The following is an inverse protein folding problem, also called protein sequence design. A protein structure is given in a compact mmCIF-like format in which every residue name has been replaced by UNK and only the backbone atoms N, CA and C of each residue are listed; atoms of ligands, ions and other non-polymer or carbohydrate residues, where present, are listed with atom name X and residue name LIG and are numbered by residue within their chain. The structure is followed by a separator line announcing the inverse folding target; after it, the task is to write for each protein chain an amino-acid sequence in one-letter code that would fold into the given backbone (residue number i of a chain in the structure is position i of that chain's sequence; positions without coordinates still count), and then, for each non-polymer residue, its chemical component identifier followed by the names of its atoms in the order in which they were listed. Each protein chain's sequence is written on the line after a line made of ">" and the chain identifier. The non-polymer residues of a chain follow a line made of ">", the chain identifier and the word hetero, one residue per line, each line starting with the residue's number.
data_IF_335041765057
#
_entry.id   IF_335041765057
#
_cell.length_a   1.000
_cell.length_b   1.000
_cell.length_c   1.000
_cell.angle_alpha   90.00
_cell.angle_beta   90.00
_cell.angle_gamma   90.00
#
_symmetry.space_group_name_H-M   'P 1'
#
loop_
_entity.id
_entity.type
_entity.pdbx_description
1 polymer ?
#
# COMPACT_ATOMS: atom_id res chain seq x y z
N UNK A 1 -27.45 5.01 -13.65
CA UNK A 1 -28.39 5.93 -12.82
C UNK A 1 -26.84 6.33 -12.09
N UNK A 2 -26.57 7.54 -12.19
CA UNK A 2 -25.64 7.99 -11.09
C UNK A 2 -26.04 8.73 -9.98
N UNK A 3 -26.49 8.01 -8.71
CA UNK A 3 -26.78 8.03 -7.09
C UNK A 3 -25.96 9.12 -7.48
N UNK A 4 -26.03 10.39 -6.79
CA UNK A 4 -24.88 11.46 -5.74
C UNK A 4 -24.97 10.82 -4.36
N UNK A 5 -23.89 11.37 -4.05
CA UNK A 5 -22.53 11.05 -2.21
C UNK A 5 -23.32 12.23 -2.13
N UNK A 6 -23.68 11.98 -0.60
CA UNK A 6 -23.82 13.34 0.21
C UNK A 6 -23.24 12.69 1.53
N UNK A 7 -22.88 13.78 2.08
CA UNK A 7 -21.72 13.96 3.16
C UNK A 7 -23.09 14.55 4.57
N UNK A 8 -23.26 13.90 5.49
CA UNK A 8 -24.21 14.54 6.26
C UNK A 8 -23.31 15.47 7.37
N UNK A 9 -23.87 16.61 7.48
CA UNK A 9 -22.91 17.67 8.44
C UNK A 9 -23.82 17.69 9.90
N UNK A 10 -22.78 18.03 10.70
CA UNK A 10 -23.57 17.88 12.66
C UNK A 10 -24.65 18.86 12.66
N UNK A 11 -24.55 19.78 11.53
CA UNK A 11 -25.83 20.90 11.45
C UNK A 11 -27.21 20.02 11.21
N UNK A 12 -27.28 18.56 10.81
CA UNK A 12 -27.97 17.97 9.59
C UNK A 12 -27.83 18.19 8.44
N UNK A 13 -27.28 19.42 7.95
CA UNK A 13 -26.99 19.57 6.57
C UNK A 13 -26.93 18.31 5.60
N UNK A 14 -27.05 18.34 4.07
CA UNK A 14 -26.49 17.71 3.23
C UNK A 14 -25.68 18.24 2.52
N UNK A 15 -24.56 18.11 2.19
CA UNK A 15 -23.42 18.29 1.20
C UNK A 15 -23.04 17.34 0.23
N UNK A 16 -23.98 17.46 -1.05
CA UNK A 16 -23.34 17.05 -2.37
C UNK A 16 -22.51 17.20 -2.36
N UNK A 17 -21.88 15.45 -2.85
CA UNK A 17 -20.11 15.52 -3.51
C UNK A 17 -20.54 15.80 -5.00
N UNK A 18 -19.35 16.03 -5.52
CA UNK A 18 -18.98 16.41 -7.15
C UNK A 18 -18.26 15.36 -6.90
N UNK A 19 -17.57 14.12 -7.89
CA UNK A 19 -16.90 13.47 -8.52
C UNK A 19 -15.67 14.59 -9.34
N UNK A 20 -14.57 14.37 -8.82
CA UNK A 20 -13.23 15.24 -9.37
C UNK A 20 -12.22 14.41 -9.82
N UNK A 21 -11.64 14.29 -11.42
CA UNK A 21 -10.44 14.00 -11.15
C UNK A 21 -9.22 14.28 -10.47
N UNK A 22 -8.40 13.52 -10.44
CA UNK A 22 -6.90 13.65 -9.51
C UNK A 22 -6.25 14.41 -10.77
N UNK A 23 -5.59 15.50 -10.03
CA UNK A 23 -4.91 15.99 -11.35
C UNK A 23 -3.30 15.80 -11.08
N UNK A 24 -2.59 14.90 -10.50
CA UNK A 24 -1.50 14.42 -10.57
C UNK A 24 -1.49 13.21 -9.81
N UNK A 25 -0.30 12.01 -10.44
CA UNK A 25 -0.34 10.47 -9.56
C UNK A 25 0.06 11.09 -8.04
N UNK A 26 0.75 11.98 -7.83
CA UNK A 26 1.87 12.30 -6.71
C UNK A 26 0.74 12.86 -5.63
N UNK A 27 -0.29 13.80 -6.38
CA UNK A 27 -1.56 13.73 -5.65
C UNK A 27 -2.20 12.76 -5.02
N UNK A 28 -2.60 11.72 -5.96
CA UNK A 28 -3.18 10.61 -5.25
C UNK A 28 -2.43 9.71 -4.18
N UNK A 29 -1.18 9.59 -4.95
CA UNK A 29 -0.09 8.95 -3.95
C UNK A 29 -0.19 9.63 -2.27
N UNK A 30 -0.17 10.86 -2.42
CA UNK A 30 -0.21 11.03 -1.33
C UNK A 30 -1.47 11.05 -0.61
N UNK A 31 -2.37 11.28 -1.08
CA UNK A 31 -3.80 10.70 -0.26
C UNK A 31 -4.08 9.58 -0.11
N UNK A 32 -3.41 8.33 -0.71
CA UNK A 32 -3.31 7.04 -0.28
C UNK A 32 -2.37 6.86 0.87
N UNK A 33 -1.65 7.58 0.80
CA UNK A 33 -0.30 7.19 1.74
C UNK A 33 -0.96 7.85 3.09
N UNK A 34 -2.06 9.06 3.29
CA UNK A 34 -2.39 9.38 4.24
C UNK A 34 -3.40 8.93 4.70
N UNK A 35 -4.44 8.07 3.76
CA UNK A 35 -5.72 7.70 4.34
C UNK A 35 -5.51 6.53 3.26
N UNK A 36 -4.59 5.14 4.14
CA UNK A 36 -4.96 3.91 3.31
C UNK A 36 -6.28 3.38 3.18
N UNK A 37 -7.20 3.86 4.20
CA UNK A 37 -8.32 3.07 4.28
C UNK A 37 -9.19 3.11 2.88
N UNK A 38 -8.72 4.26 1.52
CA UNK A 38 -9.26 4.64 0.29
C UNK A 38 -8.59 3.34 -0.38
N UNK A 39 -7.69 2.44 -0.09
CA UNK A 39 -7.70 0.89 -0.49
C UNK A 39 -8.97 0.43 0.06
N UNK A 40 -9.42 -0.44 -0.90
CA UNK A 40 -10.83 -0.60 -0.40
C UNK A 40 -10.34 -2.72 0.08
N UNK A 41 -10.41 -2.23 1.41
CA UNK A 41 -9.58 -3.73 1.97
C UNK A 41 -10.90 -4.54 2.03
N UNK A 42 -11.92 -4.16 2.07
CA UNK A 42 -13.19 -4.81 2.40
C UNK A 42 -13.54 -5.44 1.14
N UNK A 43 -13.40 -4.79 0.02
CA UNK A 43 -13.69 -5.61 -1.34
C UNK A 43 -12.67 -6.64 -1.47
N UNK A 44 -11.70 -7.08 -1.12
CA UNK A 44 -10.84 -7.83 -1.02
C UNK A 44 -11.19 -9.00 -0.15
N UNK A 45 -11.35 -8.62 1.21
CA UNK A 45 -11.93 -9.84 2.03
C UNK A 45 -13.60 -8.87 2.68
N UNK A 46 -14.39 -9.36 2.55
CA UNK A 46 -15.51 -8.93 3.32
C UNK A 46 -15.53 -9.23 4.39
N UNK A 47 -15.03 -10.25 5.05
CA UNK A 47 -15.41 -11.06 6.46
C UNK A 47 -14.04 -10.49 7.38
N UNK A 48 -13.17 -10.00 6.74
CA UNK A 48 -11.74 -9.89 7.50
C UNK A 48 -10.84 -8.68 6.51
N UNK A 49 -11.48 -7.78 6.42
CA UNK A 49 -11.40 -6.76 5.25
C UNK A 49 -9.57 -6.21 6.09
N UNK A 50 -9.12 -6.15 5.11
CA UNK A 50 -7.84 -5.78 5.24
C UNK A 50 -7.46 -4.19 5.12
N UNK A 51 -6.63 -3.99 6.28
CA UNK A 51 -5.92 -2.60 7.26
C UNK A 51 -4.86 -2.70 6.88
N UNK A 52 -4.91 -1.39 6.25
CA UNK A 52 -3.03 -1.29 5.53
C UNK A 52 -1.89 -0.61 6.36
N UNK A 53 -1.23 -0.88 6.57
CA UNK A 53 0.13 0.24 7.26
C UNK A 53 1.07 0.59 6.11
N UNK A 54 0.66 1.82 5.77
CA UNK A 54 1.88 1.91 4.96
C UNK A 54 3.51 1.78 5.74
N UNK A 55 3.91 1.57 4.62
CA UNK A 55 5.88 0.74 5.04
C UNK A 55 6.78 2.01 4.83
N UNK A 56 6.46 2.35 3.17
CA UNK A 56 7.07 3.84 2.26
C UNK A 56 6.48 3.83 0.88
N UNK A 57 6.78 5.30 0.62
CA UNK A 57 6.41 5.75 -0.64
C UNK A 57 7.71 5.44 -1.43
N UNK A 58 7.40 5.21 -2.55
CA UNK A 58 9.02 5.52 -3.56
C UNK A 58 10.08 4.50 -3.30
N UNK A 59 10.11 3.38 -3.49
CA UNK A 59 10.67 2.06 -2.67
C UNK A 59 11.33 2.09 -3.35
N UNK A 60 12.79 2.06 -3.82
CA UNK A 60 13.79 1.51 -4.88
C UNK A 60 13.69 0.00 -4.31
N UNK A 61 13.97 -0.82 -5.33
CA UNK A 61 14.65 -2.10 -5.32
C UNK A 61 15.94 -2.40 -6.15
N UNK A 62 16.70 -2.86 -5.39
CA UNK A 62 18.08 -3.32 -5.70
C UNK A 62 17.46 -4.34 -7.11
N UNK A 63 18.16 -4.56 -8.29
CA UNK A 63 18.32 -5.14 -9.21
C UNK A 63 19.51 -6.10 -8.70
N UNK A 64 19.38 -7.24 -8.28
CA UNK A 64 21.15 -7.52 -8.32
C UNK A 64 22.65 -7.02 -7.78
N UNK A 65 23.50 -7.65 -7.48
CA UNK A 65 24.74 -6.54 -7.12
C UNK A 65 25.49 -5.70 -8.27
N UNK A 66 25.06 -6.17 -9.80
CA UNK A 66 25.95 -5.79 -10.48
C UNK A 66 25.02 -5.50 -11.79
N UNK A 67 23.94 -4.81 -12.03
CA UNK A 67 23.44 -4.86 -13.13
C UNK A 67 21.80 -4.24 -13.36
N UNK A 68 22.14 -3.29 -14.38
CA UNK A 68 21.12 -2.06 -15.13
C UNK A 68 19.50 -2.50 -14.51
N UNK A 69 18.68 -2.23 -13.48
CA UNK A 69 17.86 -1.82 -13.51
C UNK A 69 17.07 -1.10 -11.89
N UNK A 70 17.71 -0.34 -11.47
CA UNK A 70 17.00 0.28 -10.43
C UNK A 70 15.48 0.70 -10.36
N UNK A 71 14.37 -0.56 -9.99
CA UNK A 71 13.05 -0.19 -9.95
C UNK A 71 12.77 0.74 -8.81
N UNK A 72 11.69 1.34 -9.11
CA UNK A 72 11.05 2.15 -7.94
C UNK A 72 9.53 1.54 -7.73
N UNK A 73 8.73 1.23 -6.86
CA UNK A 73 7.39 1.06 -6.76
C UNK A 73 6.75 2.44 -6.05
N UNK A 74 6.04 2.67 -6.30
CA UNK A 74 5.19 3.98 -5.82
C UNK A 74 4.85 3.59 -4.30
N UNK A 75 3.85 2.59 -3.47
CA UNK A 75 3.73 2.60 -2.45
C UNK A 75 4.29 0.88 -1.79
N UNK A 76 4.67 0.71 -1.02
CA UNK A 76 4.54 -0.55 -0.30
C UNK A 76 4.13 -0.48 1.01
N UNK A 77 2.82 -1.28 1.36
CA UNK A 77 2.15 -1.48 2.64
C UNK A 77 2.23 -2.86 3.31
N UNK A 78 2.12 -3.20 4.38
CA UNK A 78 1.49 -4.35 5.25
C UNK A 78 -0.04 -4.43 5.84
N UNK A 79 -0.64 -5.81 5.98
CA UNK A 79 -1.92 -5.56 6.57
C UNK A 79 -1.36 -6.48 7.77
N UNK A 80 -2.51 -6.63 8.58
CA UNK A 80 -2.74 -7.36 9.77
C UNK A 80 -2.04 -8.75 9.78
N UNK A 81 -2.37 -9.26 8.44
CA UNK A 81 -1.65 -10.80 8.82
C UNK A 81 -0.36 -10.51 8.00
N UNK A 82 0.15 -9.40 8.13
CA UNK A 82 1.79 -8.94 7.60
C UNK A 82 2.14 -9.74 6.37
N UNK A 83 1.24 -9.52 5.18
CA UNK A 83 1.08 -9.63 3.73
C UNK A 83 1.67 -8.27 3.15
N UNK A 84 2.88 -8.06 2.78
CA UNK A 84 3.05 -7.14 1.98
C UNK A 84 2.71 -7.13 0.67
N UNK A 85 2.41 -5.77 0.51
CA UNK A 85 1.50 -5.02 -0.72
C UNK A 85 1.80 -4.40 -1.31
N UNK A 86 2.18 -4.53 -3.05
CA UNK A 86 2.72 -3.53 -4.00
C UNK A 86 1.76 -2.73 -4.66
N UNK A 87 1.63 -1.23 -4.04
CA UNK A 87 0.64 -0.50 -4.88
C UNK A 87 1.01 0.28 -5.75
N UNK A 88 0.24 0.27 -6.97
CA UNK A 88 1.10 1.35 -7.95
C UNK A 88 0.17 1.90 -8.58
N UNK A 89 0.44 3.10 -8.84
CA UNK A 89 -0.76 4.14 -8.72
C UNK A 89 -0.77 5.04 -9.84
N UNK A 90 -1.98 4.72 -10.30
CA UNK A 90 -2.39 5.46 -12.06
C UNK A 90 -3.31 6.76 -12.44
N UNK A 91 -3.23 7.58 -12.89
CA UNK A 91 -4.54 8.34 -13.24
C UNK A 91 -4.94 7.46 -14.40
N UNK A 92 -6.51 7.14 -13.57
CA UNK A 92 -7.55 6.70 -14.61
C UNK A 92 -8.16 7.10 -15.96
N UNK A 93 -7.62 8.15 -16.34
CA UNK A 93 -7.50 8.77 -17.82
C UNK A 93 -6.12 7.87 -18.74
N UNK A 94 -5.74 7.61 -18.20
CA UNK A 94 -4.09 7.08 -18.80
C UNK A 94 -4.53 6.05 -18.85
N UNK A 95 -5.10 5.61 -20.25
CA UNK A 95 -5.27 4.13 -20.74
C UNK A 95 -4.21 3.48 -21.41
N UNK A 96 -3.37 4.18 -21.54
CA UNK A 96 -1.93 3.61 -22.21
C UNK A 96 -1.00 2.76 -21.44
N UNK A 97 -1.17 3.46 -20.04
CA UNK A 97 -0.53 2.83 -19.22
C UNK A 97 -0.71 0.92 -18.24
N UNK A 98 -1.97 1.07 -18.83
CA UNK A 98 -2.52 -0.37 -18.44
C UNK A 98 -1.74 -1.45 -18.41
N UNK A 99 -1.41 -1.79 -19.78
CA UNK A 99 -0.28 -2.60 -20.27
C UNK A 99 1.12 -2.63 -19.51
N UNK A 100 1.66 -1.84 -19.35
CA UNK A 100 2.96 -1.34 -18.87
C UNK A 100 3.10 -1.72 -17.28
N UNK A 101 1.85 -1.11 -16.56
CA UNK A 101 2.33 -1.42 -15.02
C UNK A 101 1.62 -3.27 -15.10
N UNK A 102 0.83 -3.82 -15.99
CA UNK A 102 0.65 -5.16 -15.60
C UNK A 102 2.06 -5.39 -15.69
N UNK A 103 3.28 -5.42 -16.83
CA UNK A 103 4.22 -5.83 -17.36
C UNK A 103 5.09 -5.57 -16.35
N UNK A 104 5.14 -4.48 -15.55
CA UNK A 104 6.07 -3.82 -14.21
C UNK A 104 5.82 -5.05 -13.20
N UNK A 105 4.58 -5.17 -13.32
CA UNK A 105 3.83 -5.99 -11.95
C UNK A 105 4.36 -7.62 -12.25
N UNK A 106 4.61 -8.20 -13.28
CA UNK A 106 5.00 -9.31 -13.34
C UNK A 106 6.23 -9.37 -13.51
N UNK A 107 7.60 -8.25 -13.87
CA UNK A 107 8.72 -8.10 -13.92
C UNK A 107 9.21 -8.64 -12.17
N UNK A 108 8.18 -7.65 -11.27
CA UNK A 108 8.35 -7.54 -9.82
C UNK A 108 8.19 -9.21 -9.39
N UNK A 109 6.98 -10.18 -10.57
CA UNK A 109 6.76 -11.21 -9.09
C UNK A 109 7.58 -11.98 -10.02
N UNK A 110 8.24 -11.71 -10.87
CA UNK A 110 9.45 -13.03 -11.64
C UNK A 110 10.82 -12.56 -10.85
N UNK A 111 11.27 -11.20 -10.30
CA UNK A 111 12.39 -10.76 -10.11
C UNK A 111 12.75 -10.64 -8.47
N UNK A 112 11.91 -9.60 -7.98
CA UNK A 112 11.42 -9.17 -6.80
C UNK A 112 11.28 -10.03 -5.47
N UNK A 113 10.58 -11.45 -5.53
CA UNK A 113 10.51 -12.36 -4.47
C UNK A 113 12.11 -12.96 -3.72
N UNK A 114 12.99 -12.50 -4.64
CA UNK A 114 14.65 -12.41 -4.37
C UNK A 114 15.23 -11.22 -3.83
N UNK A 115 14.87 -10.39 -3.59
CA UNK A 115 15.69 -8.88 -3.10
C UNK A 115 14.97 -8.17 -2.32
N UNK A 116 13.98 -8.33 -1.22
CA UNK A 116 13.66 -7.62 0.04
C UNK A 116 14.29 -8.48 0.94
N UNK A 117 15.44 -7.65 1.74
CA UNK A 117 15.74 -7.96 3.05
C UNK A 117 14.98 -7.50 4.14
N UNK A 118 14.42 -8.35 4.74
CA UNK A 118 13.01 -7.67 5.48
C UNK A 118 13.72 -6.66 6.39
N UNK A 119 14.78 -6.89 7.05
CA UNK A 119 15.79 -5.84 7.58
C UNK A 119 15.28 -3.79 7.06
N UNK A 120 15.60 -4.11 5.83
CA UNK A 120 15.00 -3.00 5.07
C UNK A 120 13.42 -2.05 5.52
N UNK A 121 12.78 -3.65 5.22
CA UNK A 121 11.05 -3.04 5.23
C UNK A 121 10.98 -2.63 7.07
N UNK A 122 11.33 -2.57 8.06
CA UNK A 122 11.64 -2.62 9.35
C UNK A 122 11.77 -1.32 9.41
N UNK A 123 13.34 -1.14 8.98
CA UNK A 123 13.85 0.07 8.86
C UNK A 123 13.63 1.67 8.87
N UNK A 124 12.96 1.45 6.84
CA UNK A 124 12.05 2.20 6.48
C UNK A 124 10.64 2.20 6.97
N UNK A 125 10.12 1.59 7.66
CA UNK A 125 8.76 1.94 8.20
C UNK A 125 9.20 2.57 9.52
N UNK A 126 10.21 2.26 10.51
CA UNK A 126 10.75 2.51 11.76
C UNK A 126 11.13 3.96 11.84
N UNK A 127 11.60 4.73 9.90
CA UNK A 127 11.86 6.16 9.83
C UNK A 127 10.96 6.99 9.80
N UNK A 128 9.36 6.55 9.40
CA UNK A 128 8.36 7.28 9.66
C UNK A 128 7.81 7.75 11.07
N UNK A 129 7.66 9.02 11.02
CA UNK A 129 6.28 9.50 12.04
C UNK A 129 5.61 8.69 12.28
N UNK A 130 4.95 8.04 13.58
CA UNK A 130 3.64 7.86 14.50
C UNK A 130 4.11 5.91 13.72
N UNK A 131 5.31 5.46 13.32
CA UNK A 131 5.16 4.32 12.90
C UNK A 131 4.40 3.24 13.89
N UNK A 132 5.05 3.48 15.59
CA UNK A 132 4.80 2.98 16.39
C UNK A 132 3.57 2.70 16.73
N UNK A 133 2.82 4.48 16.63
CA UNK A 133 1.18 3.76 16.95
C UNK A 133 0.32 3.70 16.17
N UNK A 134 0.54 3.84 14.48
CA UNK A 134 0.11 2.73 13.75
C UNK A 134 0.48 1.19 13.85
N UNK A 135 1.16 0.87 14.14
CA UNK A 135 1.83 -0.48 14.34
C UNK A 135 0.49 -1.00 15.12
N UNK A 136 0.66 -0.57 16.42
CA UNK A 136 -0.12 -0.34 17.44
C UNK A 136 -1.62 -0.58 17.21
N UNK A 137 -1.95 0.26 16.68
CA UNK A 137 -3.64 0.78 16.00
C UNK A 137 -4.19 -0.98 15.03
N UNK A 138 -3.06 -1.18 14.16
CA UNK A 138 -2.97 -2.17 13.23
C UNK A 138 -3.07 -3.32 13.93
N UNK A 139 -2.33 -3.82 15.00
CA UNK A 139 -2.40 -4.60 16.01
C UNK A 139 -3.29 -4.81 17.47
N UNK A 140 -4.14 -4.20 17.30
CA UNK A 140 -4.82 -3.87 18.52
C UNK A 140 -4.41 -3.60 19.87
N UNK A 141 -3.61 -3.63 20.14
CA UNK A 141 -2.91 -3.04 21.29
C UNK A 141 -2.91 -4.12 22.24
N UNK A 142 -2.54 -5.50 21.69
CA UNK A 142 -2.30 -6.58 22.48
C UNK A 142 -1.56 -7.60 21.67
N UNK A 143 -0.49 -7.10 20.15
CA UNK A 143 -0.09 -8.09 19.67
C UNK A 143 1.84 -7.85 20.14
N UNK A 144 2.36 -9.02 19.65
CA UNK A 144 3.50 -9.37 19.73
C UNK A 144 4.39 -8.41 18.62
N UNK A 145 4.70 -7.16 18.57
CA UNK A 145 5.26 -6.11 17.57
C UNK A 145 6.56 -7.48 16.82
N UNK A 146 7.50 -8.35 17.72
CA UNK A 146 8.35 -8.64 17.22
C UNK A 146 7.94 -10.34 16.25
N UNK A 147 7.21 -10.59 16.81
CA UNK A 147 6.20 -11.66 16.38
C UNK A 147 5.85 -11.64 15.08
N UNK A 148 5.30 -9.88 14.73
CA UNK A 148 4.17 -9.83 13.59
C UNK A 148 5.59 -9.55 12.64
N UNK A 149 6.96 -8.93 13.08
CA UNK A 149 7.73 -8.46 11.84
C UNK A 149 8.72 -10.12 11.90
N UNK A 150 8.72 -10.94 12.27
CA UNK A 150 9.12 -12.25 11.91
C UNK A 150 7.81 -13.18 10.75
N UNK A 151 7.03 -12.65 11.35
CA UNK A 151 5.60 -12.96 9.99
C UNK A 151 5.77 -12.61 9.23
N UNK A 152 6.34 -10.95 8.81
CA UNK A 152 6.27 -10.21 7.33
C UNK A 152 7.87 -11.05 7.14
N UNK A 153 8.45 -11.77 7.85
CA UNK A 153 10.06 -12.12 7.11
C UNK A 153 9.60 -13.47 6.54
N UNK A 154 8.49 -14.00 7.60
CA UNK A 154 7.91 -15.45 6.79
C UNK A 154 7.66 -15.52 5.72
N UNK A 155 6.85 -14.46 5.46
CA UNK A 155 5.84 -14.43 4.18
C UNK A 155 6.66 -13.90 3.49
N UNK A 156 7.52 -13.02 2.96
CA UNK A 156 8.54 -12.88 2.06
C UNK A 156 9.24 -13.32 1.87
N UNK A 157 9.52 -14.74 2.67
CA UNK A 157 10.70 -15.54 2.00
C UNK A 157 9.60 -16.66 1.44
N UNK A 158 8.55 -16.64 2.16
CA UNK A 158 7.72 -17.24 0.98
C UNK A 158 6.57 -17.14 -0.25
N UNK A 159 7.60 -16.08 -0.23
CA UNK A 159 7.02 -15.37 -1.96
C UNK A 159 5.52 -15.01 -1.61
N UNK A 160 4.72 -14.70 -0.32
CA UNK A 160 3.83 -14.46 0.18
C UNK A 160 3.38 -12.34 -0.38
N UNK A 161 3.44 -12.26 -1.88
CA UNK A 161 3.54 -11.03 -1.73
C UNK A 161 1.76 -10.51 -2.65
N UNK A 162 0.97 -9.65 -2.18
CA UNK A 162 -0.13 -9.21 -2.77
C UNK A 162 0.01 -7.79 -3.97
#
# INVERSE_FOLDING_TARGET
>A
MSGGIYLVQDDSGLVKMNEQAYDSEDLLQGLLAKYPDLLAGDQINSTEPRRWLLVAREVSLASEEDGAGRWSVDHLFLDQDAIPTIVEVKRSTDTRIRREVVGQMLEYAANAVVYWPVVDLRDLFEEREKSEQELDELLESEADTEGFWQKVKTNLQAGKVA
#
